data_IF_159479806328
#
_entry.id   IF_159479806328
#
_cell.length_a   1.000
_cell.length_b   1.000
_cell.length_c   1.000
_cell.angle_alpha   90.00
_cell.angle_beta   90.00
_cell.angle_gamma   90.00
#
_symmetry.space_group_name_H-M   'P 1'
#
loop_
_entity.id
_entity.type
_entity.pdbx_description
1 polymer ?
#
# COMPACT_ATOMS: atom_id res chain seq x y z
N UNK A 1 -19.01 13.69 -33.96
CA UNK A 1 -19.51 15.04 -35.74
C UNK A 1 -18.41 15.06 -36.45
N UNK A 2 -18.32 15.69 -37.92
CA UNK A 2 -17.54 15.43 -38.62
C UNK A 2 -16.75 16.91 -38.48
N UNK A 3 -15.32 16.79 -38.78
CA UNK A 3 -14.53 17.73 -38.45
C UNK A 3 -14.83 19.02 -39.37
N UNK A 4 -15.78 19.37 -40.09
CA UNK A 4 -16.44 20.57 -41.09
C UNK A 4 -17.62 20.03 -40.41
N UNK A 5 -18.77 21.10 -40.00
CA UNK A 5 -18.51 22.75 -39.64
C UNK A 5 -18.95 22.47 -38.02
N UNK A 6 -18.63 21.57 -37.41
CA UNK A 6 -18.80 21.00 -36.09
C UNK A 6 -17.49 21.36 -35.23
N UNK A 7 -15.92 21.24 -35.54
CA UNK A 7 -15.03 21.37 -34.59
C UNK A 7 -14.89 22.98 -33.97
N UNK A 8 -14.95 23.95 -34.80
CA UNK A 8 -15.26 25.19 -33.98
C UNK A 8 -16.15 25.57 -33.23
N UNK A 9 -17.38 24.79 -33.57
CA UNK A 9 -18.42 25.43 -32.68
C UNK A 9 -18.23 24.44 -31.12
N UNK A 10 -17.63 23.02 -31.41
CA UNK A 10 -17.38 22.57 -30.37
C UNK A 10 -16.78 23.13 -29.39
N UNK A 11 -15.50 23.11 -29.81
CA UNK A 11 -14.27 24.22 -29.20
C UNK A 11 -14.92 25.61 -28.43
N UNK A 12 -15.50 26.44 -29.24
CA UNK A 12 -16.13 27.75 -28.67
C UNK A 12 -17.34 27.38 -27.40
N UNK A 13 -18.24 26.16 -27.32
CA UNK A 13 -18.89 26.02 -26.48
C UNK A 13 -18.11 24.98 -25.29
N UNK A 14 -16.89 24.47 -25.63
CA UNK A 14 -16.43 23.63 -24.60
C UNK A 14 -15.41 24.84 -23.45
N UNK A 15 -14.96 26.06 -24.25
CA UNK A 15 -14.51 27.06 -23.83
C UNK A 15 -15.60 27.79 -23.18
N UNK A 16 -16.26 28.32 -23.55
CA UNK A 16 -17.66 28.83 -22.93
C UNK A 16 -17.83 27.94 -21.69
N UNK A 17 -17.95 26.65 -21.46
CA UNK A 17 -18.71 25.91 -20.26
C UNK A 17 -17.15 25.79 -19.49
N UNK A 18 -16.29 25.75 -19.77
CA UNK A 18 -14.62 25.72 -19.14
C UNK A 18 -14.78 27.15 -18.30
N UNK A 19 -15.04 27.94 -18.84
CA UNK A 19 -15.08 29.59 -18.47
C UNK A 19 -16.23 29.85 -17.14
N UNK A 20 -17.24 29.21 -17.72
CA UNK A 20 -18.68 29.23 -16.66
C UNK A 20 -18.34 28.07 -15.66
N UNK A 21 -17.59 27.30 -15.95
CA UNK A 21 -17.22 26.23 -14.05
C UNK A 21 -16.35 26.79 -13.94
N UNK A 22 -15.31 27.51 -14.44
CA UNK A 22 -13.97 28.03 -13.68
C UNK A 22 -14.68 29.52 -12.94
N UNK A 23 -15.61 30.23 -13.66
CA UNK A 23 -16.30 31.27 -12.70
C UNK A 23 -16.87 30.30 -11.45
N UNK A 24 -17.92 29.44 -11.52
CA UNK A 24 -18.31 29.41 -10.57
C UNK A 24 -17.42 28.42 -9.61
N UNK A 25 -16.77 27.81 -10.00
CA UNK A 25 -15.38 27.41 -9.01
C UNK A 25 -14.85 28.60 -8.24
N UNK A 26 -14.51 29.48 -8.48
CA UNK A 26 -13.80 30.70 -8.04
C UNK A 26 -14.85 31.25 -7.04
N UNK A 27 -16.25 31.91 -7.65
CA UNK A 27 -16.92 31.96 -6.42
C UNK A 27 -17.16 31.63 -5.40
N UNK A 28 -17.45 29.97 -5.61
CA UNK A 28 -17.54 29.12 -4.15
C UNK A 28 -16.55 28.94 -3.19
N UNK A 29 -15.37 28.88 -3.84
CA UNK A 29 -13.83 29.34 -2.86
C UNK A 29 -14.27 30.59 -2.47
N UNK A 30 -14.37 31.94 -3.45
CA UNK A 30 -14.15 32.92 -2.56
C UNK A 30 -15.25 33.26 -1.16
N UNK A 31 -16.71 31.81 -1.41
CA UNK A 31 -17.76 32.12 -0.21
C UNK A 31 -16.94 31.44 0.64
N UNK A 32 -16.67 30.19 0.37
CA UNK A 32 -15.52 29.53 1.68
C UNK A 32 -14.86 30.27 2.36
N UNK A 33 -13.70 30.98 1.38
CA UNK A 33 -12.80 31.61 2.32
C UNK A 33 -13.48 32.70 3.08
N UNK A 34 -14.25 33.37 2.94
CA UNK A 34 -15.08 34.50 3.35
C UNK A 34 -15.88 34.16 4.48
N UNK A 35 -16.74 33.12 4.27
CA UNK A 35 -17.31 32.19 5.49
C UNK A 35 -16.24 31.53 6.56
N UNK A 36 -15.10 31.44 6.32
CA UNK A 36 -13.84 30.63 7.15
C UNK A 36 -13.57 32.29 7.93
N UNK A 37 -13.22 33.58 7.08
CA UNK A 37 -12.93 34.82 7.57
C UNK A 37 -13.72 35.28 8.79
N UNK A 38 -15.03 35.03 8.22
CA UNK A 38 -16.02 35.53 9.27
C UNK A 38 -17.02 34.91 10.40
N UNK A 39 -15.65 33.84 10.88
CA UNK A 39 -15.82 32.66 11.54
C UNK A 39 -17.11 32.43 11.88
N UNK A 40 -17.90 31.49 10.28
CA UNK A 40 -19.42 31.07 10.32
C UNK A 40 -19.27 29.89 10.80
N UNK A 41 -20.63 29.03 11.50
CA UNK A 41 -20.69 28.73 11.86
C UNK A 41 -20.60 26.84 11.20
N UNK A 42 -20.47 25.67 11.97
CA UNK A 42 -19.65 24.62 11.33
C UNK A 42 -20.98 24.07 10.33
N UNK A 43 -21.91 24.40 10.51
CA UNK A 43 -23.08 23.88 9.52
C UNK A 43 -22.92 24.91 8.45
N UNK A 44 -22.57 26.26 8.11
CA UNK A 44 -22.49 26.83 7.11
C UNK A 44 -21.60 26.76 6.30
N UNK A 45 -20.41 26.09 6.63
CA UNK A 45 -18.89 25.60 6.26
C UNK A 45 -19.23 24.09 5.54
N UNK A 46 -20.00 23.65 6.41
CA UNK A 46 -20.64 22.41 5.64
C UNK A 46 -22.06 22.36 4.39
N UNK A 47 -22.75 23.37 4.79
CA UNK A 47 -23.38 23.36 3.43
C UNK A 47 -22.77 24.34 1.99
N UNK A 48 -21.61 25.09 2.20
CA UNK A 48 -20.58 25.40 0.89
C UNK A 48 -19.85 24.11 0.41
N UNK A 49 -19.68 23.53 1.27
CA UNK A 49 -18.59 22.42 0.67
C UNK A 49 -19.65 21.25 0.29
N UNK A 50 -20.94 20.31 0.69
CA UNK A 50 -22.00 19.96 0.28
C UNK A 50 -22.42 20.85 -1.44
N UNK A 51 -22.61 21.62 -1.61
CA UNK A 51 -23.22 22.43 -3.06
C UNK A 51 -22.08 21.84 -3.92
N UNK A 52 -20.71 21.53 -3.64
CA UNK A 52 -19.85 21.04 -4.47
C UNK A 52 -19.55 19.53 -4.61
N UNK A 53 -20.35 18.41 -3.59
CA UNK A 53 -19.91 17.46 -2.62
C UNK A 53 -20.48 16.26 -4.41
N UNK A 54 -21.62 17.01 -5.38
CA UNK A 54 -22.04 16.05 -6.04
C UNK A 54 -21.40 16.29 -6.86
N UNK A 55 -20.67 17.40 -7.86
CA UNK A 55 -20.18 17.84 -8.78
C UNK A 55 -18.30 16.88 -8.50
N UNK A 56 -17.91 17.30 -7.24
CA UNK A 56 -16.14 16.99 -7.04
C UNK A 56 -16.41 17.01 -5.50
N UNK A 57 -16.80 15.71 -5.27
CA UNK A 57 -16.34 14.84 -3.95
C UNK A 57 -15.12 15.20 -3.03
N UNK A 58 -13.84 15.33 -3.70
CA UNK A 58 -12.50 15.18 -3.48
C UNK A 58 -12.58 16.55 -3.19
N UNK A 59 -12.61 17.88 -3.72
CA UNK A 59 -12.80 18.86 -3.65
C UNK A 59 -13.71 19.38 -2.53
N UNK A 60 -14.89 18.64 -1.87
CA UNK A 60 -15.41 19.46 -0.77
C UNK A 60 -15.08 18.71 0.19
N UNK A 61 -14.71 17.47 0.00
CA UNK A 61 -13.64 17.14 1.64
C UNK A 61 -12.16 17.85 1.71
N UNK A 62 -11.67 18.40 0.62
CA UNK A 62 -10.54 19.31 1.09
C UNK A 62 -10.86 20.50 1.56
N UNK A 63 -12.06 20.93 1.27
CA UNK A 63 -12.98 22.25 1.89
C UNK A 63 -12.46 21.94 3.37
N UNK A 64 -13.28 20.92 3.59
CA UNK A 64 -14.00 20.46 5.23
C UNK A 64 -12.43 20.18 5.92
N UNK A 65 -11.78 19.47 5.09
CA UNK A 65 -9.67 19.25 5.42
C UNK A 65 -9.72 20.45 5.89
N UNK A 66 -9.44 21.65 5.28
CA UNK A 66 -8.53 23.13 5.72
C UNK A 66 -9.71 23.62 6.59
N UNK A 67 -10.91 23.84 6.41
CA UNK A 67 -12.10 24.43 7.31
C UNK A 67 -11.25 24.09 8.94
N UNK A 68 -10.95 22.50 9.29
CA UNK A 68 -10.62 22.05 9.97
C UNK A 68 -9.44 22.05 10.61
N UNK A 69 -8.70 22.19 9.55
CA UNK A 69 -6.82 22.55 9.82
C UNK A 69 -6.94 24.14 10.40
N UNK A 70 -7.44 25.33 10.19
CA UNK A 70 -7.64 26.56 9.94
C UNK A 70 -8.76 26.84 11.28
N UNK A 71 -9.29 25.62 12.03
CA UNK A 71 -10.40 25.86 12.81
C UNK A 71 -9.54 26.30 14.56
N UNK A 72 -8.59 27.48 14.70
CA UNK A 72 -8.01 28.18 15.86
C UNK A 72 -9.39 29.03 16.64
N UNK A 73 -10.49 29.19 15.92
CA UNK A 73 -11.71 29.92 16.56
C UNK A 73 -12.46 28.41 16.50
N UNK A 74 -12.53 27.54 16.28
CA UNK A 74 -13.54 26.66 16.55
C UNK A 74 -13.17 25.90 18.02
N UNK A 75 -14.47 25.72 18.94
CA UNK A 75 -14.10 24.93 20.26
C UNK A 75 -14.14 23.60 19.71
N UNK A 76 -13.73 23.05 20.68
CA UNK A 76 -13.71 21.29 21.06
C UNK A 76 -14.68 20.73 20.28
N UNK A 77 -16.11 21.14 20.88
CA UNK A 77 -17.51 20.96 20.07
C UNK A 77 -17.86 20.71 19.12
N UNK A 78 -17.08 22.45 18.57
CA UNK A 78 -17.60 22.27 16.61
C UNK A 78 -16.67 22.02 15.89
N UNK A 79 -15.60 21.76 16.45
CA UNK A 79 -14.51 20.98 15.64
C UNK A 79 -14.50 19.79 15.90
N UNK A 80 -15.41 18.52 16.64
CA UNK A 80 -16.00 17.46 16.48
C UNK A 80 -16.82 17.27 15.67
N UNK A 81 -17.96 18.53 15.55
CA UNK A 81 -19.27 18.28 14.70
C UNK A 81 -18.46 18.24 13.03
N UNK A 82 -17.51 18.65 13.11
CA UNK A 82 -17.33 19.33 11.71
C UNK A 82 -16.89 18.29 11.25
N UNK A 83 -15.63 17.34 12.20
CA UNK A 83 -15.22 16.16 11.25
C UNK A 83 -16.19 14.95 11.72
N UNK A 84 -17.39 15.48 12.13
CA UNK A 84 -18.27 14.25 12.50
C UNK A 84 -19.00 14.47 10.49
N UNK A 85 -19.56 15.64 10.79
CA UNK A 85 -20.10 15.85 9.23
C UNK A 85 -19.22 15.67 7.91
N UNK A 86 -17.43 16.00 8.25
CA UNK A 86 -16.74 15.26 7.03
C UNK A 86 -16.63 13.88 6.75
N UNK A 87 -17.16 13.41 7.99
CA UNK A 87 -17.00 11.68 7.82
C UNK A 87 -18.33 11.47 7.22
N UNK A 88 -19.63 11.62 7.72
CA UNK A 88 -21.01 11.50 6.90
C UNK A 88 -20.41 11.96 5.23
N UNK A 89 -19.72 12.97 4.83
CA UNK A 89 -19.91 13.34 3.74
C UNK A 89 -18.90 12.23 2.78
N UNK A 90 -17.81 11.82 3.57
CA UNK A 90 -17.03 10.84 3.10
C UNK A 90 -17.81 9.57 2.96
N UNK A 91 -18.14 9.04 3.74
CA UNK A 91 -19.06 7.47 3.95
C UNK A 91 -19.98 7.59 2.02
N UNK A 92 -20.92 9.13 2.33
CA UNK A 92 -21.51 8.90 0.97
C UNK A 92 -21.03 9.05 -0.18
N UNK A 93 -19.28 9.63 -0.31
CA UNK A 93 -18.96 9.60 -2.04
C UNK A 93 -17.42 8.39 -1.65
N UNK A 94 -17.56 7.49 -1.17
CA UNK A 94 -16.46 7.01 -0.70
C UNK A 94 -16.08 6.13 -2.07
N UNK A 95 -17.47 5.37 -2.71
CA UNK A 95 -17.28 4.72 -3.89
C UNK A 95 -16.62 5.07 -5.23
N UNK A 96 -16.53 6.85 -4.82
CA UNK A 96 -16.10 7.52 -5.89
C UNK A 96 -14.39 8.25 -5.89
N UNK A 97 -13.99 8.22 -4.56
CA UNK A 97 -12.72 8.44 -4.31
C UNK A 97 -11.54 7.34 -4.22
N UNK A 98 -10.73 7.53 -5.23
CA UNK A 98 -9.64 6.40 -5.45
C UNK A 98 -8.55 6.44 -3.57
N UNK A 99 -8.48 5.38 -3.48
CA UNK A 99 -7.53 5.33 -2.38
C UNK A 99 -6.15 6.31 -2.67
N UNK A 100 -5.11 6.23 -3.89
CA UNK A 100 -4.76 7.16 -3.55
C UNK A 100 -4.36 8.93 -3.79
N UNK A 101 -6.52 9.66 -3.62
CA UNK A 101 -6.39 10.61 -3.19
C UNK A 101 -6.82 10.80 -2.00
N UNK A 102 -6.58 9.82 -1.04
CA UNK A 102 -7.06 9.72 0.35
C UNK A 102 -6.55 10.29 0.78
N UNK A 103 -4.92 10.14 0.55
CA UNK A 103 -3.83 11.14 1.93
C UNK A 103 -3.93 11.97 2.24
N UNK A 104 -4.84 12.91 2.05
CA UNK A 104 -5.23 14.79 2.22
C UNK A 104 -5.78 15.08 3.24
N UNK A 105 -6.58 13.92 3.81
CA UNK A 105 -7.63 13.83 4.80
C UNK A 105 -6.82 13.41 6.26
N UNK A 106 -6.22 14.10 7.14
CA UNK A 106 -5.73 13.81 8.40
C UNK A 106 -7.04 13.97 9.33
N UNK A 107 -8.08 14.57 9.21
CA UNK A 107 -9.36 14.49 9.75
C UNK A 107 -10.24 12.82 9.92
N UNK A 108 -9.86 12.34 8.93
CA UNK A 108 -11.14 10.95 8.60
C UNK A 108 -10.39 10.21 9.50
N UNK A 109 -9.27 9.78 10.04
CA UNK A 109 -8.13 8.85 10.58
C UNK A 109 -8.55 7.80 9.70
N UNK A 110 -8.25 7.37 8.20
CA UNK A 110 -8.54 6.35 7.83
C UNK A 110 -7.35 5.20 8.02
N UNK A 111 -7.37 4.05 8.21
CA UNK A 111 -6.27 2.89 8.70
C UNK A 111 -5.27 3.13 6.93
N UNK A 112 -4.61 2.73 7.07
CA UNK A 112 -3.46 2.72 5.60
C UNK A 112 -3.83 1.10 5.58
N UNK A 113 -3.86 0.09 4.12
CA UNK A 113 -3.83 -1.14 3.57
C UNK A 113 -2.35 -1.12 3.59
N UNK A 114 -1.88 -2.54 4.59
CA UNK A 114 -0.33 -3.19 4.41
C UNK A 114 -0.36 -3.95 3.19
N UNK A 115 0.25 -3.36 2.11
CA UNK A 115 0.60 -4.84 1.10
C UNK A 115 1.89 -5.37 1.37
N UNK A 116 1.78 -6.70 2.28
CA UNK A 116 3.18 -7.75 2.99
C UNK A 116 3.64 -8.18 1.98
N UNK A 117 5.22 -7.82 1.97
CA UNK A 117 6.17 -8.58 0.97
C UNK A 117 6.20 -9.76 2.00
N UNK A 118 7.05 -10.94 0.53
CA UNK A 118 7.12 -12.51 0.92
C UNK A 118 8.53 -12.66 2.19
N UNK A 119 9.56 -11.18 1.92
CA UNK A 119 10.59 -10.95 3.06
C UNK A 119 10.13 -11.04 4.50
N UNK A 120 9.10 -10.38 4.54
CA UNK A 120 8.13 -10.12 5.45
C UNK A 120 7.78 -11.23 6.58
N UNK A 121 6.99 -12.35 5.72
CA UNK A 121 6.53 -13.31 6.18
C UNK A 121 7.65 -14.24 6.93
N UNK A 122 8.42 -14.53 6.00
CA UNK A 122 9.90 -15.25 6.15
C UNK A 122 10.68 -14.42 7.48
N UNK A 123 10.29 -13.23 7.68
CA UNK A 123 11.08 -12.66 9.15
C UNK A 123 10.24 -13.34 10.22
N UNK A 124 8.81 -13.29 10.24
CA UNK A 124 7.58 -13.68 10.90
C UNK A 124 7.97 -14.94 11.24
N UNK A 125 8.12 -15.91 9.97
CA UNK A 125 8.48 -17.26 10.52
C UNK A 125 9.71 -17.78 11.47
N UNK A 126 11.40 -17.22 10.76
CA UNK A 126 11.83 -17.22 11.47
C UNK A 126 11.76 -16.98 12.88
N UNK A 127 11.27 -15.41 13.24
CA UNK A 127 10.97 -15.31 14.70
C UNK A 127 10.46 -16.05 15.55
N UNK A 128 9.19 -16.79 14.81
CA UNK A 128 8.21 -17.98 15.31
C UNK A 128 9.28 -19.13 15.63
N UNK A 129 10.07 -19.66 14.93
CA UNK A 129 11.05 -20.16 14.81
C UNK A 129 11.85 -20.22 16.25
N UNK A 130 12.71 -19.45 16.02
CA UNK A 130 13.09 -18.55 17.28
C UNK A 130 12.73 -18.56 18.30
N UNK A 131 11.44 -18.29 18.57
CA UNK A 131 10.74 -17.86 19.95
C UNK A 131 10.39 -19.51 20.50
N UNK A 132 9.89 -20.53 19.70
CA UNK A 132 9.65 -22.38 20.24
C UNK A 132 11.08 -22.66 20.32
N UNK A 133 12.30 -22.60 19.94
CA UNK A 133 13.15 -22.33 20.11
C UNK A 133 14.37 -22.26 21.68
N UNK A 134 13.71 -20.91 21.54
CA UNK A 134 14.17 -20.10 23.20
C UNK A 134 13.38 -20.33 24.55
N UNK A 135 11.99 -21.12 24.28
CA UNK A 135 11.16 -21.12 25.60
C UNK A 135 11.77 -22.61 25.97
N UNK A 136 12.85 -23.22 25.33
CA UNK A 136 13.55 -24.61 25.68
C UNK A 136 15.15 -24.33 26.66
N UNK A 137 15.68 -22.94 26.02
CA UNK A 137 17.03 -22.53 26.59
C UNK A 137 16.69 -21.11 27.10
N UNK A 138 16.56 -21.24 28.47
CA UNK A 138 16.52 -19.49 29.28
C UNK A 138 17.69 -18.59 28.63
N UNK A 139 17.93 -18.76 27.64
CA UNK A 139 18.70 -17.51 26.59
C UNK A 139 17.40 -16.61 25.98
N UNK A 140 17.64 -15.09 26.69
CA UNK A 140 17.08 -14.21 25.92
C UNK A 140 18.46 -13.94 24.62
N UNK A 141 17.22 -14.31 23.76
CA UNK A 141 17.60 -13.83 22.07
C UNK A 141 17.28 -12.87 21.75
N UNK A 142 17.85 -11.16 21.90
CA UNK A 142 17.13 -9.99 21.82
C UNK A 142 17.56 -10.08 19.78
N UNK A 143 15.87 -10.06 19.52
CA UNK A 143 15.99 -10.04 17.67
C UNK A 143 16.38 -8.94 17.55
N UNK A 144 17.30 -8.74 16.93
CA UNK A 144 17.49 -7.59 16.19
C UNK A 144 16.16 -6.42 15.86
N UNK A 145 16.12 -5.58 15.72
CA UNK A 145 14.98 -4.39 15.29
C UNK A 145 14.35 -4.21 13.94
N UNK A 146 15.14 -5.40 12.66
CA UNK A 146 14.69 -5.30 11.54
C UNK A 146 13.80 -7.02 11.76
N UNK A 147 14.34 -7.79 12.67
CA UNK A 147 13.20 -8.88 13.29
C UNK A 147 12.02 -8.41 14.38
N UNK A 148 11.48 -7.36 14.12
CA UNK A 148 10.97 -7.08 15.03
C UNK A 148 9.52 -5.98 14.51
N UNK A 149 9.88 -5.65 12.81
CA UNK A 149 9.11 -4.99 12.11
C UNK A 149 7.62 -5.74 11.67
N UNK A 150 7.59 -7.34 11.68
CA UNK A 150 6.80 -7.79 11.61
C UNK A 150 5.55 -8.05 12.69
N UNK A 151 6.22 -7.99 13.86
CA UNK A 151 6.16 -7.94 15.07
C UNK A 151 5.16 -6.47 15.14
N UNK A 152 5.91 -5.42 14.89
CA UNK A 152 4.82 -4.13 14.94
C UNK A 152 3.67 -3.63 14.36
N UNK A 153 4.12 -4.40 12.62
CA UNK A 153 2.83 -4.74 12.17
C UNK A 153 1.86 -5.61 12.47
N UNK A 154 1.96 -7.03 13.28
CA UNK A 154 0.76 -7.70 13.69
C UNK A 154 0.55 -6.66 15.06
N UNK A 155 1.38 -6.02 16.01
CA UNK A 155 0.60 -5.19 17.19
C UNK A 155 -0.30 -4.21 16.40
N UNK A 156 0.08 -3.53 15.17
CA UNK A 156 -0.59 -2.84 14.62
C UNK A 156 -2.17 -2.64 13.90
N UNK A 157 -1.99 -4.26 13.66
CA UNK A 157 -3.22 -4.72 12.93
C UNK A 157 -4.07 -5.25 13.79
N UNK A 158 -3.89 -5.68 15.40
CA UNK A 158 -4.40 -6.09 16.30
C UNK A 158 -5.00 -5.01 17.08
N UNK A 159 -4.89 -3.74 16.71
CA UNK A 159 -5.21 -2.39 17.13
C UNK A 159 -6.07 -1.94 16.31
N UNK A 160 -6.17 -2.57 15.20
CA UNK A 160 -7.15 -1.78 14.31
C UNK A 160 -6.55 -0.29 13.79
N UNK A 161 -5.24 -0.56 13.62
CA UNK A 161 -4.56 0.95 13.23
C UNK A 161 -4.50 0.70 11.65
N UNK A 162 -4.22 -0.29 11.73
CA UNK A 162 -3.83 -0.78 9.77
C UNK A 162 -4.66 -1.81 9.43
N UNK A 163 -5.11 -2.38 8.25
CA UNK A 163 -5.39 -3.57 7.80
C UNK A 163 -3.93 -3.88 6.77
N UNK A 164 -3.99 -5.66 6.87
CA UNK A 164 -2.60 -6.19 5.74
C UNK A 164 -3.47 -6.91 5.05
N UNK A 165 -2.69 -6.85 3.96
CA UNK A 165 -2.97 -7.71 3.01
C UNK A 165 -2.10 -8.47 2.40
N UNK A 166 -2.11 -9.88 2.07
CA UNK A 166 -0.69 -10.66 1.23
C UNK A 166 -1.13 -11.28 -0.05
N UNK A 167 -0.24 -10.37 -0.84
CA UNK A 167 -0.45 -10.60 -2.34
C UNK A 167 -0.69 -12.02 -2.56
N UNK A 168 -1.20 -12.84 -3.25
CA UNK A 168 -1.25 -14.19 -4.12
C UNK A 168 0.12 -15.04 -4.23
N UNK A 169 1.21 -13.92 -4.88
CA UNK A 169 2.11 -13.88 -5.83
C UNK A 169 3.05 -14.56 -4.13
N UNK A 170 3.44 -13.23 -3.10
CA UNK A 170 4.06 -13.64 -1.70
C UNK A 170 3.17 -14.84 -1.04
N UNK A 171 2.00 -15.07 -0.90
CA UNK A 171 1.40 -16.55 -0.77
C UNK A 171 2.14 -17.41 -1.24
N UNK A 172 2.28 -17.57 -2.49
CA UNK A 172 2.93 -18.84 -3.25
C UNK A 172 4.39 -18.96 -2.88
N UNK A 173 5.19 -17.49 -3.01
CA UNK A 173 6.45 -18.05 -2.59
C UNK A 173 6.29 -18.61 -1.09
N UNK A 174 6.33 -17.83 -0.54
CA UNK A 174 6.03 -18.12 1.26
C UNK A 174 6.05 -19.58 1.08
N UNK A 175 4.92 -20.12 0.38
CA UNK A 175 4.64 -21.61 0.35
C UNK A 175 5.81 -22.14 -0.12
N UNK A 176 6.30 -22.25 -0.91
CA UNK A 176 6.77 -22.73 -2.19
C UNK A 176 8.49 -22.80 -1.45
N UNK A 177 8.95 -21.83 -0.68
CA UNK A 177 10.23 -21.84 0.13
C UNK A 177 9.95 -22.59 1.31
N UNK A 178 8.64 -22.91 2.16
CA UNK A 178 8.52 -23.99 3.10
C UNK A 178 8.24 -25.41 2.83
N UNK A 179 7.23 -25.48 2.06
CA UNK A 179 6.79 -26.53 1.39
C UNK A 179 7.92 -27.38 0.46
N UNK A 180 7.68 -28.68 0.58
CA UNK A 180 8.62 -29.04 -1.46
C UNK A 180 7.47 -29.52 -2.05
N UNK A 181 7.75 -28.89 -3.23
CA UNK A 181 6.78 -28.78 -4.56
C UNK A 181 6.68 -30.13 -5.14
N UNK A 182 7.35 -30.73 -5.09
CA UNK A 182 6.97 -32.41 -5.44
C UNK A 182 6.54 -32.97 -4.08
N UNK A 183 6.68 -32.84 -3.25
CA UNK A 183 5.64 -34.14 -2.58
C UNK A 183 4.62 -33.70 -1.54
N UNK A 184 4.96 -31.59 -1.63
CA UNK A 184 3.52 -30.93 -0.70
C UNK A 184 3.40 -31.03 0.50
N UNK A 185 4.85 -31.61 0.93
CA UNK A 185 4.98 -31.65 2.43
C UNK A 185 5.81 -30.64 3.19
N UNK A 186 5.67 -30.21 4.61
CA UNK A 186 6.59 -29.33 5.17
C UNK A 186 7.58 -29.52 5.23
N UNK A 187 8.74 -28.95 4.97
CA UNK A 187 10.39 -29.39 4.97
C UNK A 187 11.21 -28.16 5.86
N UNK A 188 11.23 -28.85 7.35
CA UNK A 188 12.25 -28.26 8.31
C UNK A 188 13.35 -27.70 7.53
N UNK A 189 14.08 -29.25 6.97
CA UNK A 189 15.54 -28.62 6.27
C UNK A 189 15.65 -27.24 5.49
N UNK A 190 14.71 -26.88 4.30
CA UNK A 190 14.56 -25.74 3.68
C UNK A 190 14.16 -24.87 4.77
N UNK A 191 13.52 -24.94 5.45
CA UNK A 191 12.78 -23.69 6.26
C UNK A 191 14.13 -23.52 7.38
N UNK A 192 15.15 -24.57 7.54
CA UNK A 192 16.38 -23.87 7.96
C UNK A 192 17.41 -23.26 7.33
N UNK A 193 17.36 -23.51 6.27
CA UNK A 193 18.15 -22.60 5.01
C UNK A 193 18.21 -21.38 5.36
N UNK A 194 16.88 -20.69 5.15
CA UNK A 194 16.74 -19.61 5.03
C UNK A 194 16.61 -18.66 6.48
N UNK A 195 16.79 -19.43 7.64
CA UNK A 195 17.78 -18.94 8.83
C UNK A 195 19.10 -18.77 9.23
N UNK A 196 19.59 -19.38 7.86
CA UNK A 196 21.36 -19.30 7.91
C UNK A 196 22.34 -18.15 8.50
N UNK A 197 21.47 -17.23 8.33
CA UNK A 197 22.13 -16.02 8.85
C UNK A 197 22.75 -15.53 10.56
N UNK A 198 21.40 -16.53 11.11
CA UNK A 198 21.07 -16.59 12.40
C UNK A 198 21.51 -18.41 13.02
N UNK A 199 21.91 -19.52 12.32
CA UNK A 199 22.03 -20.26 12.56
C UNK A 199 23.50 -20.78 13.02
N UNK A 200 24.60 -19.79 12.98
CA UNK A 200 25.26 -19.79 14.00
C UNK A 200 24.81 -19.95 15.49
N UNK A 201 24.12 -19.36 15.63
CA UNK A 201 23.85 -19.52 17.32
C UNK A 201 22.82 -20.74 17.96
N UNK A 202 21.76 -21.43 16.81
CA UNK A 202 21.33 -22.50 17.00
C UNK A 202 21.85 -23.69 16.84
N UNK A 203 21.32 -24.35 17.91
CA UNK A 203 21.51 -25.81 17.87
C UNK A 203 20.79 -27.04 16.95
N UNK A 204 21.57 -27.68 15.53
CA UNK A 204 20.71 -28.22 14.61
C UNK A 204 20.01 -29.53 15.86
N UNK A 205 20.58 -30.40 16.34
CA UNK A 205 19.91 -31.23 17.33
C UNK A 205 18.18 -30.93 17.40
N UNK A 206 19.04 -29.80 18.54
CA UNK A 206 17.64 -29.13 19.26
C UNK A 206 16.13 -28.59 17.89
N UNK A 207 17.02 -28.25 16.91
CA UNK A 207 15.61 -27.79 15.74
C UNK A 207 15.18 -28.87 15.22
N UNK A 208 16.07 -29.92 15.08
CA UNK A 208 15.18 -31.31 14.38
C UNK A 208 14.33 -31.83 15.39
N UNK A 209 14.57 -32.03 16.56
CA UNK A 209 13.47 -32.11 17.44
C UNK A 209 12.26 -31.42 17.60
N UNK A 210 12.54 -30.10 17.69
CA UNK A 210 11.09 -29.20 18.29
C UNK A 210 10.61 -28.96 17.00
N UNK A 211 11.22 -28.84 15.66
CA UNK A 211 10.47 -28.28 14.26
C UNK A 211 10.51 -29.60 13.07
N UNK A 212 9.16 -30.21 13.84
CA UNK A 212 8.45 -31.04 13.15
C UNK A 212 7.69 -31.05 11.88
N UNK A 213 7.25 -31.23 10.69
CA UNK A 213 6.79 -30.96 10.02
C UNK A 213 5.44 -29.93 10.24
N UNK A 214 4.97 -30.99 11.07
CA UNK A 214 3.46 -30.27 12.12
C UNK A 214 3.56 -28.92 12.06
N UNK A 215 4.18 -29.02 13.33
CA UNK A 215 4.63 -27.49 14.10
C UNK A 215 5.42 -26.73 12.72
N UNK A 216 5.75 -26.84 11.82
CA UNK A 216 6.11 -26.03 10.83
C UNK A 216 4.65 -25.51 9.81
N UNK A 217 3.72 -26.03 9.60
CA UNK A 217 2.46 -25.97 9.11
C UNK A 217 1.65 -25.28 10.19
N UNK A 218 1.33 -26.01 11.15
CA UNK A 218 1.28 -24.16 12.24
C UNK A 218 1.46 -22.97 12.41
N UNK A 219 2.80 -23.10 12.44
CA UNK A 219 3.65 -22.02 12.41
C UNK A 219 3.03 -20.92 10.57
N UNK A 220 3.10 -22.08 9.54
CA UNK A 220 2.44 -20.90 8.59
C UNK A 220 1.42 -21.10 8.49
N UNK A 221 0.15 -21.24 9.21
CA UNK A 221 -1.40 -21.10 9.13
C UNK A 221 -1.08 -20.17 10.17
N UNK A 222 -0.73 -19.82 11.47
CA UNK A 222 -1.02 -18.72 12.45
C UNK A 222 -0.24 -17.77 11.49
N UNK A 223 1.42 -17.59 11.16
CA UNK A 223 1.06 -16.30 10.43
C UNK A 223 -0.28 -16.04 9.34
N UNK A 224 -0.29 -16.81 8.54
CA UNK A 224 -1.27 -16.71 7.32
C UNK A 224 -2.92 -15.75 8.46
N UNK A 225 -2.78 -16.28 9.03
CA UNK A 225 -3.88 -15.95 9.87
C UNK A 225 -4.02 -14.26 10.71
N UNK A 226 -2.69 -14.38 10.92
CA UNK A 226 -2.10 -12.88 11.49
C UNK A 226 -2.34 -11.89 10.49
N UNK A 227 -1.53 -12.34 9.67
CA UNK A 227 -1.36 -11.18 8.33
C UNK A 227 -2.92 -10.86 7.23
N UNK A 228 -3.64 -12.00 7.51
CA UNK A 228 -4.83 -11.64 6.13
C UNK A 228 -6.01 -10.88 7.39
N UNK A 229 -6.03 -9.97 7.53
CA UNK A 229 -7.02 -8.69 7.78
C UNK A 229 -8.02 -8.70 7.05
N UNK A 230 -7.71 -8.18 6.06
CA UNK A 230 -7.81 -7.22 4.69
C UNK A 230 -8.06 -8.73 3.38
N UNK A 231 -9.34 -9.25 3.03
CA UNK A 231 -9.19 -10.04 1.51
C UNK A 231 -9.85 -8.72 0.82
N UNK A 232 -9.47 -9.01 -0.85
CA UNK A 232 -10.25 -8.53 -1.79
C UNK A 232 -11.74 -9.04 -1.96
N UNK A 233 -12.54 -8.96 -1.97
CA UNK A 233 -14.13 -9.07 -1.90
C UNK A 233 -13.73 -10.03 -3.43
N UNK A 234 -14.53 -11.57 -3.35
CA UNK A 234 -14.23 -12.31 -4.42
C UNK A 234 -15.32 -12.54 -5.71
N UNK A 235 -14.71 -10.92 -6.34
CA UNK A 235 -15.07 -10.69 -7.58
C UNK A 235 -14.30 -11.03 -8.42
N UNK A 236 -15.49 -11.56 -9.02
CA UNK A 236 -14.67 -11.97 -10.57
C UNK A 236 -14.24 -11.16 -11.47
N UNK A 237 -12.71 -11.29 -11.82
CA UNK A 237 -11.54 -10.08 -12.44
C UNK A 237 -10.94 -9.58 -12.01
N UNK A 238 -11.00 -9.52 -10.44
CA UNK A 238 -9.81 -8.74 -10.10
C UNK A 238 -8.19 -9.29 -10.39
N UNK A 239 -7.88 -10.15 -10.75
CA UNK A 239 -6.26 -11.15 -11.26
C UNK A 239 -6.85 -9.87 -12.94
N UNK A 240 -7.56 -9.98 -13.44
CA UNK A 240 -7.87 -9.19 -14.71
C UNK A 240 -7.50 -7.94 -14.67
N UNK A 241 -8.02 -7.28 -13.95
CA UNK A 241 -8.34 -6.01 -13.63
C UNK A 241 -6.35 -5.68 -12.69
N UNK A 242 -6.04 -6.33 -12.45
CA UNK A 242 -4.40 -6.33 -11.62
C UNK A 242 -3.35 -6.15 -13.19
N UNK A 243 -4.22 -6.94 -14.30
CA UNK A 243 -3.71 -7.26 -15.29
C UNK A 243 -3.40 -5.66 -16.29
N UNK A 244 -4.70 -5.09 -15.86
CA UNK A 244 -4.66 -3.90 -16.54
C UNK A 244 -3.98 -2.55 -16.21
N UNK A 245 -3.23 -2.88 -14.61
CA UNK A 245 -2.47 -2.11 -14.22
C UNK A 245 -0.87 -1.90 -14.85
N UNK A 246 -0.47 -3.14 -15.86
CA UNK A 246 0.46 -3.47 -16.69
C UNK A 246 1.11 -1.70 -17.20
N UNK A 247 0.45 -1.30 -18.13
CA UNK A 247 0.75 -0.02 -18.59
C UNK A 247 1.42 0.93 -17.81
N UNK A 248 0.98 1.20 -16.32
CA UNK A 248 1.12 2.12 -15.75
C UNK A 248 2.35 1.98 -14.76
N UNK A 249 2.30 0.39 -14.80
CA UNK A 249 3.68 -0.27 -13.94
C UNK A 249 4.75 -0.02 -14.88
N UNK A 250 4.54 -0.44 -15.94
CA UNK A 250 5.53 -0.09 -17.33
C UNK A 250 6.45 1.19 -17.65
N UNK A 251 4.95 2.03 -17.81
CA UNK A 251 5.65 3.61 -17.78
C UNK A 251 6.10 3.87 -16.80
N UNK A 252 6.07 3.37 -15.51
CA UNK A 252 6.72 3.76 -14.21
C UNK A 252 8.33 3.55 -14.32
N UNK A 253 8.19 2.00 -14.58
CA UNK A 253 10.05 1.18 -14.69
C UNK A 253 10.70 1.75 -15.80
N UNK A 254 9.93 2.23 -17.07
CA UNK A 254 10.91 3.01 -18.03
C UNK A 254 11.15 4.42 -17.62
N UNK A 255 10.50 4.95 -17.08
CA UNK A 255 10.67 6.19 -16.59
C UNK A 255 11.88 6.25 -15.37
N UNK A 256 12.03 5.21 -14.48
CA UNK A 256 13.41 4.94 -13.34
C UNK A 256 14.03 3.97 -14.05
N UNK A 257 14.10 3.80 -15.27
CA UNK A 257 15.53 2.92 -16.00
C UNK A 257 16.85 3.01 -15.26
N UNK A 258 17.29 4.05 -15.32
CA UNK A 258 18.63 4.65 -14.85
C UNK A 258 18.36 4.74 -13.16
N UNK A 259 17.70 4.14 -12.72
CA UNK A 259 17.67 4.04 -11.03
C UNK A 259 17.93 2.43 -10.96
N UNK A 260 17.43 2.12 -11.73
CA UNK A 260 16.77 0.22 -11.79
C UNK A 260 18.73 -0.66 -12.10
N UNK A 261 19.11 -0.23 -13.53
CA UNK A 261 20.14 -0.01 -13.90
C UNK A 261 21.45 -0.21 -12.84
N UNK A 262 21.62 1.11 -11.38
CA UNK A 262 22.00 1.04 -10.58
C UNK A 262 22.02 0.14 -9.41
N UNK A 263 20.51 -0.40 -9.09
CA UNK A 263 19.79 -1.48 -8.18
C UNK A 263 20.75 -2.51 -8.95
N UNK A 264 20.39 -3.07 -10.20
CA UNK A 264 20.78 -4.11 -10.59
C UNK A 264 22.44 -4.28 -10.25
N UNK A 265 23.35 -3.12 -10.63
CA UNK A 265 24.95 -3.56 -10.28
C UNK A 265 25.40 -3.67 -9.44
N UNK A 266 24.52 -2.93 -8.07
CA UNK A 266 24.48 -3.56 -6.59
C UNK A 266 24.17 -4.46 -6.26
N UNK A 267 22.95 -5.18 -6.66
CA UNK A 267 22.49 -6.10 -6.52
C UNK A 267 23.66 -7.62 -7.02
N UNK A 268 24.09 -6.98 -8.33
CA UNK A 268 24.86 -8.60 -9.06
C UNK A 268 26.53 -8.09 -8.66
N UNK A 269 26.59 -7.55 -7.58
CA UNK A 269 28.08 -7.47 -6.73
C UNK A 269 27.81 -7.93 -5.35
N UNK A 270 26.78 -8.63 -5.32
CA UNK A 270 25.64 -9.42 -3.84
C UNK A 270 26.03 -10.43 -4.50
N UNK A 271 26.05 -10.92 -5.89
CA UNK A 271 25.27 -12.42 -6.76
C UNK A 271 23.70 -12.37 -6.52
N UNK A 272 22.85 -11.35 -6.71
CA UNK A 272 21.32 -11.39 -6.83
C UNK A 272 21.07 -10.71 -7.97
N UNK A 273 22.38 -11.29 -9.15
CA UNK A 273 21.95 -10.40 -10.76
C UNK A 273 20.78 -11.88 -11.52
N UNK A 274 21.07 -12.89 -11.27
CA UNK A 274 20.21 -13.84 -11.80
C UNK A 274 18.72 -13.84 -11.65
N UNK A 275 18.14 -13.43 -10.78
CA UNK A 275 16.86 -13.00 -10.37
C UNK A 275 16.05 -12.39 -11.35
N UNK A 276 16.87 -11.36 -12.19
CA UNK A 276 15.87 -9.76 -12.26
C UNK A 276 15.44 -10.28 -13.61
N UNK A 277 14.00 -9.67 -14.11
CA UNK A 277 13.86 -9.82 -15.41
C UNK A 277 14.32 -9.46 -16.27
N UNK A 278 14.79 -9.96 -17.26
CA UNK A 278 14.75 -10.21 -18.53
C UNK A 278 13.34 -10.16 -19.34
N UNK A 279 12.76 -9.42 -20.44
CA UNK A 279 11.29 -9.40 -20.77
C UNK A 279 11.33 -10.98 -21.28
N UNK A 280 10.04 -11.53 -20.61
CA UNK A 280 8.95 -12.17 -21.21
C UNK A 280 7.72 -13.01 -20.37
N UNK A 281 6.94 -12.32 -20.05
CA UNK A 281 5.31 -13.38 -20.01
C UNK A 281 3.97 -12.08 -20.35
N UNK A 282 4.35 -11.25 -20.25
CA UNK A 282 2.83 -10.42 -20.97
C UNK A 282 3.41 -9.67 -22.23
N UNK A 283 4.27 -9.84 -22.96
CA UNK A 283 3.88 -9.08 -24.38
C UNK A 283 4.11 -7.72 -24.23
N UNK A 284 4.86 -6.76 -23.54
CA UNK A 284 5.89 -5.58 -23.31
C UNK A 284 7.17 -5.29 -23.03
N UNK A 285 7.52 -4.76 -24.66
CA UNK A 285 9.27 -4.07 -24.25
C UNK A 285 9.74 -3.91 -23.01
N UNK A 286 10.60 -3.89 -22.10
CA UNK A 286 11.13 -3.10 -21.34
C UNK A 286 12.35 -4.01 -21.46
N UNK A 287 13.54 -3.00 -21.84
CA UNK A 287 14.56 -3.16 -22.34
C UNK A 287 15.52 -4.99 -21.91
N UNK A 288 16.65 -5.18 -23.22
CA UNK A 288 17.59 -6.08 -23.75
C UNK A 288 18.50 -6.46 -21.99
N UNK A 289 18.20 -5.20 -21.16
CA UNK A 289 19.59 -5.53 -20.34
C UNK A 289 19.45 -6.16 -18.76
N UNK A 290 17.74 -6.89 -18.72
CA UNK A 290 17.62 -7.43 -17.48
C UNK A 290 17.67 -7.13 -16.58
N UNK A 291 17.26 -5.82 -16.25
CA UNK A 291 17.53 -4.48 -15.02
C UNK A 291 15.97 -4.10 -14.04
N UNK A 292 15.22 -5.03 -14.21
CA UNK A 292 14.06 -4.16 -13.72
C UNK A 292 13.76 -5.42 -12.57
N UNK A 293 12.57 -5.17 -11.64
CA UNK A 293 12.17 -6.09 -10.51
C UNK A 293 12.31 -7.57 -10.32
N UNK A 294 11.59 -8.58 -10.18
CA UNK A 294 11.68 -9.70 -10.22
C UNK A 294 9.95 -9.57 -10.56
N UNK A 295 9.94 -11.08 -11.17
CA UNK A 295 8.41 -11.01 -11.62
C UNK A 295 7.64 -10.99 -10.00
N UNK A 296 7.41 -11.50 -8.74
CA UNK A 296 6.95 -11.82 -7.86
C UNK A 296 6.89 -10.16 -7.07
N UNK A 297 8.04 -9.42 -7.60
CA UNK A 297 7.55 -7.82 -7.01
C UNK A 297 7.18 -7.02 -8.12
N UNK A 298 7.13 -7.47 -9.01
CA UNK A 298 6.33 -6.05 -10.19
C UNK A 298 4.49 -6.69 -9.90
N UNK A 299 4.33 -7.95 -9.47
CA UNK A 299 2.82 -8.67 -9.10
C UNK A 299 2.76 -7.86 -7.68
N UNK A 300 3.49 -7.74 -7.26
CA UNK A 300 3.22 -7.20 -5.85
C UNK A 300 2.73 -5.29 -6.48
N UNK A 301 3.62 -4.89 -7.07
CA UNK A 301 3.84 -3.29 -7.60
C UNK A 301 2.33 -3.16 -8.63
N UNK A 302 1.77 -4.28 -9.52
CA UNK A 302 0.26 -3.92 -9.95
C UNK A 302 -0.13 -3.97 -8.86
N UNK A 303 -0.54 -4.87 -8.28
CA UNK A 303 -1.75 -5.36 -7.29
C UNK A 303 -1.75 -4.24 -6.27
N UNK A 304 -0.46 -3.58 -5.75
CA UNK A 304 -0.48 -2.04 -5.06
C UNK A 304 -1.25 -0.98 -5.62
N UNK A 305 -0.80 -0.78 -6.45
CA UNK A 305 -1.02 0.14 -7.91
C UNK A 305 -2.92 -0.17 -8.13
N UNK A 306 -3.16 -1.66 -8.47
CA UNK A 306 -4.69 -1.59 -8.34
C UNK A 306 -5.74 -1.51 -7.14
N UNK A 307 -5.03 -1.59 -5.86
CA UNK A 307 -5.47 -1.24 -4.56
C UNK A 307 -5.61 0.20 -4.59
N UNK A 308 -4.46 1.08 -4.67
CA UNK A 308 -4.71 2.44 -4.58
C UNK A 308 -5.53 3.23 -5.87
N UNK A 309 -6.00 2.73 -6.69
CA UNK A 309 -6.66 3.20 -7.86
C UNK A 309 -7.93 2.53 -7.48
N UNK A 310 -8.38 2.04 -6.58
CA UNK A 310 -9.46 1.45 -6.09
C UNK A 310 -9.78 2.31 -5.23
N UNK A 311 -11.42 2.09 -5.02
CA UNK A 311 -12.26 3.28 -4.25
C UNK A 311 -12.83 2.15 -2.98
N UNK A 312 -11.55 1.33 -1.89
CA UNK A 312 -11.89 0.51 -0.82
C UNK A 312 -12.47 1.23 0.39
N UNK A 313 -13.21 0.19 0.74
CA UNK A 313 -13.88 1.12 2.12
C UNK A 313 -13.36 1.06 3.33
N UNK A 314 -12.93 2.52 3.28
CA UNK A 314 -12.56 2.86 4.90
C UNK A 314 -10.74 3.04 4.82
N UNK A 315 -10.43 2.56 3.41
CA UNK A 315 -8.95 2.88 3.70
C UNK A 315 -8.26 3.86 2.72
N UNK A 316 -7.35 4.84 3.70
CA UNK A 316 -6.59 6.16 3.67
C UNK A 316 -5.30 5.89 2.83
N UNK A 317 -5.11 4.59 2.53
CA UNK A 317 -3.51 4.50 1.72
C UNK A 317 -3.32 3.29 1.27
N UNK A 318 -2.47 3.38 0.10
CA UNK A 318 -1.58 1.14 0.24
C UNK A 318 -0.59 1.64 0.32
N UNK A 319 0.02 0.80 1.52
CA UNK A 319 1.50 1.11 1.35
C UNK A 319 1.82 -0.78 1.48
N UNK A 320 3.20 -0.52 0.38
CA UNK A 320 4.24 -1.56 0.35
C UNK A 320 5.21 -2.29 1.76
N UNK A 321 5.12 -2.59 2.49
CA UNK A 321 5.94 -3.55 3.80
C UNK A 321 6.78 -4.69 2.88
N UNK A 322 8.22 -3.68 2.83
CA UNK A 322 9.29 -4.33 2.38
C UNK A 322 10.67 -3.51 2.28
N UNK A 323 11.55 -4.42 2.77
CA UNK A 323 13.16 -3.82 2.53
C UNK A 323 13.90 -4.06 1.62
N UNK A 324 13.72 -4.24 0.26
CA UNK A 324 13.96 -4.51 -1.14
C UNK A 324 14.15 -3.20 -1.59
N UNK A 325 15.19 -3.18 -2.16
CA UNK A 325 16.04 -1.64 -3.26
C UNK A 325 15.11 -1.15 -4.13
N UNK A 326 14.54 -2.05 -4.78
CA UNK A 326 13.95 -2.35 -5.36
C UNK A 326 11.95 -1.28 -5.53
N UNK A 327 11.90 -1.20 -4.18
CA UNK A 327 10.64 -0.30 -3.86
C UNK A 327 11.33 0.59 -3.05
N UNK A 328 12.14 0.17 -2.21
CA UNK A 328 12.80 1.39 -1.19
C UNK A 328 13.41 2.95 -1.25
N UNK A 329 14.21 2.42 -2.97
CA UNK A 329 15.14 3.93 -3.23
C UNK A 329 13.82 4.60 -4.07
N UNK A 330 12.76 4.03 -4.73
CA UNK A 330 11.89 5.01 -5.41
C UNK A 330 10.30 4.92 -4.83
N UNK A 331 10.34 4.97 -3.74
CA UNK A 331 9.49 4.72 -2.73
C UNK A 331 8.79 6.23 -2.64
N UNK A 332 9.22 7.27 -3.14
CA UNK A 332 8.62 8.53 -3.37
C UNK A 332 7.83 8.64 -4.68
N UNK A 333 8.62 8.27 -5.80
CA UNK A 333 8.54 8.11 -7.18
C UNK A 333 6.56 7.34 -7.31
N UNK A 334 7.06 6.21 -6.42
CA UNK A 334 5.82 4.95 -6.49
C UNK A 334 5.02 6.10 -5.49
N UNK A 335 4.74 6.40 -4.60
CA UNK A 335 3.67 7.46 -3.90
C UNK A 335 3.01 8.39 -5.30
N UNK A 336 4.14 9.34 -5.77
CA UNK A 336 3.40 10.19 -6.79
C UNK A 336 2.75 9.63 -8.12
N UNK A 337 3.20 8.66 -8.46
CA UNK A 337 3.13 8.15 -9.68
C UNK A 337 2.11 6.91 -9.77
N UNK A 338 2.24 5.98 -8.58
CA UNK A 338 1.17 4.95 -8.72
C UNK A 338 0.18 5.29 -7.55
N UNK A 339 0.32 6.21 -6.74
CA UNK A 339 -0.41 6.35 -5.12
C UNK A 339 -0.01 5.44 -3.95
N UNK A 340 1.05 4.90 -4.39
CA UNK A 340 1.34 3.56 -3.23
C UNK A 340 2.60 4.10 -2.61
N UNK A 341 2.36 3.98 -1.45
CA UNK A 341 3.33 3.66 -0.44
C UNK A 341 4.39 2.61 -0.05
N UNK A 342 5.75 2.85 0.40
CA UNK A 342 6.50 1.91 0.69
C UNK A 342 6.66 2.19 2.70
N UNK A 343 7.48 1.07 2.91
CA UNK A 343 7.24 1.04 4.58
C UNK A 343 8.55 0.25 4.86
N UNK A 344 9.76 0.20 4.97
CA UNK A 344 10.48 -1.16 5.45
C UNK A 344 10.84 -0.90 6.81
N UNK A 345 10.60 -0.26 7.55
CA UNK A 345 10.39 -0.48 8.92
C UNK A 345 9.58 0.57 9.98
N UNK A 346 9.41 0.56 11.17
CA UNK A 346 7.96 1.21 11.87
C UNK A 346 8.27 2.80 11.62
N UNK A 347 9.41 3.52 11.71
CA UNK A 347 9.22 4.98 11.64
C UNK A 347 9.01 5.17 9.92
N UNK A 348 8.99 4.24 9.48
CA UNK A 348 8.44 4.78 7.88
C UNK A 348 7.29 4.42 8.20
N UNK A 349 6.36 3.62 8.85
CA UNK A 349 5.23 3.07 8.77
C UNK A 349 4.47 3.92 9.73
N UNK A 350 4.99 4.28 10.82
CA UNK A 350 4.48 5.54 11.50
C UNK A 350 4.15 7.26 10.54
N UNK A 351 4.15 7.42 9.35
CA UNK A 351 4.18 8.34 8.57
C UNK A 351 3.01 8.24 8.14
N UNK A 352 2.50 6.81 7.94
CA UNK A 352 0.86 6.68 7.38
C UNK A 352 0.16 6.46 8.48
N UNK A 353 0.43 6.55 9.28
CA UNK A 353 -0.62 6.43 10.71
C UNK A 353 -0.78 7.77 11.14
#
# INVERSE_FOLDING_TARGET
LPEEPFLGRVRAALNHIQRITSSRRYHIETRFRNALNDFARPVEVYNIANEVASDDPLRALRMMEHAISVSSHYNLREQASLQASMDAMYQQHENQIPVKERRGFKSLNLAPLIVIDTNLLLDGLSSEILRRMAVDRNGLMNPNSSLMFHQILRHRANTNQIRTFVPSTALNEFRSRIVNTETGEYEPQKALSLIYNIRRHINIEAYHAIITPQVLEEIHNSILEEFRDWSVSAEEGFHEQVLAQTSDVVNFLQTHHSIYKQVTIFKARRGGADKRTTQTENGMEISEDGIFPEPGDLDIMKTASKLASDCLERVGAVVIATRDSDFTLLARALEETLGVGVAKNAIELAQWL
#
